data_IF_929925722312
#
_entry.id   IF_929925722312
#
_cell.length_a   1.000
_cell.length_b   1.000
_cell.length_c   1.000
_cell.angle_alpha   90.00
_cell.angle_beta   90.00
_cell.angle_gamma   90.00
#
_symmetry.space_group_name_H-M   'P 1'
#
loop_
_entity.id
_entity.type
_entity.pdbx_description
1 polymer ?
#
# COMPACT_ATOMS: atom_id res chain seq x y z
N UNK A 1 18.05 -23.27 1.86
CA UNK A 1 16.59 -23.11 2.33
C UNK A 1 15.70 -24.91 1.86
N UNK A 2 14.80 -24.99 2.84
CA UNK A 2 14.41 -26.57 2.79
C UNK A 2 13.83 -26.40 1.09
N UNK A 3 13.66 -27.79 0.37
CA UNK A 3 12.89 -28.13 -1.04
C UNK A 3 11.37 -27.72 -1.01
N UNK A 4 10.85 -27.03 -1.30
CA UNK A 4 9.37 -26.39 -1.42
C UNK A 4 8.96 -25.16 -0.90
N UNK A 5 9.99 -24.56 0.00
CA UNK A 5 9.71 -22.98 0.25
C UNK A 5 9.59 -22.28 -1.06
N UNK A 6 7.97 -21.93 -0.75
CA UNK A 6 7.32 -21.09 -1.43
C UNK A 6 7.72 -19.87 -0.35
N UNK A 7 8.25 -18.80 -0.90
CA UNK A 7 8.28 -17.53 -0.18
C UNK A 7 6.57 -16.82 0.10
N UNK A 8 6.38 -16.99 1.18
CA UNK A 8 5.11 -16.29 1.25
C UNK A 8 4.82 -15.11 0.40
N UNK A 9 3.55 -15.37 -0.71
CA UNK A 9 3.08 -14.08 -2.03
C UNK A 9 3.09 -13.08 -0.88
N UNK A 10 3.26 -11.79 -0.84
CA UNK A 10 3.16 -10.34 -0.35
C UNK A 10 1.54 -10.41 -0.74
N UNK A 11 0.69 -10.35 0.17
CA UNK A 11 -0.61 -9.87 -0.16
C UNK A 11 -0.73 -8.84 -1.19
N UNK A 12 -1.31 -8.68 -2.15
CA UNK A 12 -1.43 -7.82 -3.00
C UNK A 12 -2.24 -6.58 -2.79
N UNK A 13 -2.23 -5.49 -2.84
CA UNK A 13 -3.90 -4.41 -2.67
C UNK A 13 -3.82 -3.70 -3.98
N UNK A 14 -5.22 -3.85 -4.14
CA UNK A 14 -5.89 -3.06 -5.37
C UNK A 14 -6.44 -1.85 -5.24
N UNK A 15 -6.07 -1.43 -4.32
CA UNK A 15 -6.85 -0.08 -3.70
C UNK A 15 -7.95 0.06 -2.86
N UNK A 16 -8.51 -1.42 -2.90
CA UNK A 16 -10.12 -1.92 -2.01
C UNK A 16 -9.36 -2.31 -0.35
N UNK A 17 -10.32 -1.94 0.46
CA UNK A 17 -9.98 -2.98 2.31
C UNK A 17 -9.33 -1.71 2.79
N UNK A 18 -8.36 -1.88 4.03
CA UNK A 18 -8.04 -1.34 4.80
C UNK A 18 -6.46 -0.85 4.64
N UNK A 19 -6.41 0.11 3.97
CA UNK A 19 -4.84 0.92 3.80
C UNK A 19 -3.80 0.36 4.77
N UNK A 20 -3.80 1.15 5.87
CA UNK A 20 -3.79 1.25 7.12
C UNK A 20 -3.08 -0.58 7.67
N UNK A 21 -4.54 -1.41 7.71
CA UNK A 21 -3.89 -3.12 7.87
C UNK A 21 -2.76 -3.61 6.69
N UNK A 22 -2.62 -2.80 5.58
CA UNK A 22 -1.58 -3.62 4.30
C UNK A 22 -0.35 -3.06 4.85
N UNK A 23 -0.37 -1.20 5.25
CA UNK A 23 0.85 -1.09 5.54
C UNK A 23 1.48 -2.28 6.87
N UNK A 24 1.07 -2.25 7.75
CA UNK A 24 0.78 -3.36 9.07
C UNK A 24 1.59 -4.23 8.47
N UNK A 25 0.72 -4.97 7.44
CA UNK A 25 1.03 -6.17 7.45
C UNK A 25 2.79 -6.41 6.27
N UNK A 26 2.72 -5.24 5.68
CA UNK A 26 4.05 -5.15 5.00
C UNK A 26 5.31 -5.03 5.68
N UNK A 27 4.97 -3.99 6.79
CA UNK A 27 6.15 -3.51 7.85
C UNK A 27 6.43 -4.57 8.88
N UNK A 28 5.58 -6.29 9.28
CA UNK A 28 5.79 -6.77 9.69
C UNK A 28 6.58 -7.81 9.00
N UNK A 29 6.38 -7.84 7.96
CA UNK A 29 7.19 -9.06 6.93
C UNK A 29 8.25 -8.29 6.32
N UNK A 30 8.43 -7.36 6.44
CA UNK A 30 9.45 -6.27 6.23
C UNK A 30 10.88 -6.35 7.34
N UNK A 31 10.30 -6.23 8.46
CA UNK A 31 10.51 -5.87 9.79
C UNK A 31 11.83 -7.33 10.51
N UNK A 32 11.59 -8.81 9.27
CA UNK A 32 13.02 -9.42 9.58
C UNK A 32 13.97 -9.40 8.92
N UNK A 33 14.14 -7.94 8.08
CA UNK A 33 15.12 -7.81 7.17
C UNK A 33 15.55 -6.50 7.76
N UNK A 34 16.85 -5.92 8.26
CA UNK A 34 16.94 -4.39 8.32
C UNK A 34 17.15 -3.81 7.20
N UNK A 35 16.07 -3.55 6.62
CA UNK A 35 15.99 -2.64 5.00
C UNK A 35 16.28 -1.35 5.44
N UNK A 36 16.95 -0.63 4.29
CA UNK A 36 16.81 0.61 3.37
C UNK A 36 15.63 1.03 2.88
N UNK A 37 15.36 2.72 3.83
CA UNK A 37 13.84 3.36 3.45
C UNK A 37 13.72 3.10 2.07
N UNK A 38 14.83 3.25 0.89
CA UNK A 38 14.05 2.94 -0.63
C UNK A 38 14.05 1.03 -0.94
N UNK A 39 15.06 0.48 -0.29
CA UNK A 39 13.92 -0.72 -0.56
C UNK A 39 12.73 -0.78 0.05
N UNK A 40 12.59 -0.80 0.88
CA UNK A 40 11.15 -0.70 1.41
C UNK A 40 10.26 -0.26 0.40
N UNK A 41 10.64 1.17 -0.14
CA UNK A 41 9.34 1.53 -1.34
C UNK A 41 9.30 0.92 -2.40
N UNK A 42 10.49 0.21 -3.08
CA UNK A 42 10.47 -0.56 -4.21
C UNK A 42 9.55 -2.19 -3.77
N UNK A 43 10.20 -2.68 -2.63
CA UNK A 43 9.27 -4.00 -2.02
C UNK A 43 7.97 -3.49 -1.60
N UNK A 44 7.45 -2.38 -1.44
CA UNK A 44 6.17 -1.90 -1.19
C UNK A 44 5.45 -1.75 -2.54
N UNK A 45 5.80 -1.41 -3.50
CA UNK A 45 4.98 -1.09 -4.95
C UNK A 45 4.62 -2.78 -5.10
N UNK A 46 5.82 -3.30 -5.56
CA UNK A 46 5.57 -4.66 -5.59
C UNK A 46 4.28 -5.52 -5.09
N UNK A 47 3.94 -4.57 -3.82
CA UNK A 47 2.34 -5.72 -3.30
C UNK A 47 1.57 -4.24 -4.17
N UNK A 48 1.39 -3.88 -4.97
CA UNK A 48 0.37 -3.00 -5.61
C UNK A 48 -0.28 -3.99 -6.94
N UNK A 49 -1.52 -3.87 -6.98
CA UNK A 49 -2.01 -3.81 -8.44
C UNK A 49 -3.04 -3.29 -8.88
N UNK A 50 -3.93 -3.47 -10.28
CA UNK A 50 -5.16 -2.21 -10.35
C UNK A 50 -4.66 -1.10 -9.86
N UNK A 51 -5.87 -0.43 -9.41
CA UNK A 51 -5.82 0.92 -9.01
C UNK A 51 -4.90 1.35 -8.81
N UNK A 52 -4.21 0.89 -7.22
CA UNK A 52 -3.13 1.07 -6.62
C UNK A 52 -1.95 1.31 -7.02
N UNK A 53 -1.74 0.44 -8.48
CA UNK A 53 -0.15 0.38 -8.81
C UNK A 53 -0.46 1.30 -10.24
N UNK A 54 -1.76 1.94 -10.64
CA UNK A 54 -2.00 2.72 -11.58
C UNK A 54 -2.32 4.10 -11.18
N UNK A 55 -2.38 3.96 -9.70
CA UNK A 55 -1.77 5.48 -8.82
C UNK A 55 -0.71 5.22 -8.85
N UNK A 56 0.22 4.76 -8.65
CA UNK A 56 1.36 4.86 -8.28
C UNK A 56 2.72 5.02 -9.91
N UNK A 57 2.27 4.67 -10.74
CA UNK A 57 2.94 4.96 -12.23
C UNK A 57 2.29 6.92 -12.59
N UNK A 58 1.47 6.95 -12.12
CA UNK A 58 0.60 8.49 -11.92
C UNK A 58 1.19 9.72 -11.29
N UNK A 59 2.10 9.23 -10.43
CA UNK A 59 2.55 9.85 -9.27
C UNK A 59 4.05 10.76 -10.35
N UNK A 60 4.45 11.66 -10.25
CA UNK A 60 5.11 12.69 -10.86
C UNK A 60 6.74 11.75 -9.85
N UNK A 61 7.30 11.65 -11.17
CA UNK A 61 9.06 11.52 -10.89
C UNK A 61 9.47 11.88 -9.71
N UNK A 62 10.18 10.77 -8.82
CA UNK A 62 10.92 11.72 -7.66
C UNK A 62 9.87 12.37 -6.85
N UNK A 63 8.36 11.94 -6.91
CA UNK A 63 7.97 12.57 -5.16
C UNK A 63 7.94 11.84 -4.42
N UNK A 64 8.54 10.33 -4.44
CA UNK A 64 8.81 9.87 -3.37
C UNK A 64 10.13 9.65 -3.22
N UNK A 65 10.40 10.16 -1.83
CA UNK A 65 11.80 10.19 -1.68
C UNK A 65 12.21 8.86 -1.04
N UNK A 66 11.61 8.61 0.06
CA UNK A 66 11.68 7.80 1.58
C UNK A 66 10.32 7.20 1.60
N UNK A 67 10.67 6.08 2.48
CA UNK A 67 9.03 5.47 3.06
C UNK A 67 8.58 6.08 3.64
N UNK A 68 8.76 6.77 4.03
CA UNK A 68 7.92 8.13 4.89
C UNK A 68 7.04 9.01 4.37
N UNK A 69 7.61 9.41 3.29
CA UNK A 69 6.45 10.01 2.56
C UNK A 69 5.36 9.29 1.44
N UNK A 70 6.08 7.67 1.12
CA UNK A 70 5.22 6.90 0.52
C UNK A 70 4.47 6.52 1.08
N UNK A 71 4.55 5.70 2.58
CA UNK A 71 3.08 5.80 3.43
C UNK A 71 2.36 7.16 4.03
N UNK A 72 2.83 8.30 3.71
CA UNK A 72 1.73 9.49 3.96
C UNK A 72 1.04 9.54 2.45
N UNK A 73 1.48 9.58 1.23
CA UNK A 73 0.86 9.81 0.36
C UNK A 73 0.07 8.32 -0.14
N UNK A 74 0.11 7.33 0.22
CA UNK A 74 -0.42 5.92 0.58
C UNK A 74 -1.75 6.28 1.02
N UNK A 75 -1.81 6.78 2.20
CA UNK A 75 -2.83 6.80 3.22
C UNK A 75 -3.65 8.25 2.79
N UNK A 76 -3.13 9.46 2.26
CA UNK A 76 -3.53 10.24 1.82
C UNK A 76 -4.82 9.85 0.27
N UNK A 77 -4.24 8.77 -0.12
CA UNK A 77 -4.82 8.82 -1.68
C UNK A 77 -5.99 7.37 -1.06
N UNK A 78 -5.80 6.59 -0.40
CA UNK A 78 -6.24 5.09 0.10
C UNK A 78 -7.32 5.22 1.29
N UNK A 79 -7.10 5.91 2.25
CA UNK A 79 -7.66 6.36 3.03
C UNK A 79 -8.62 6.88 3.17
N UNK A 80 -8.86 8.13 2.66
CA UNK A 80 -9.54 9.44 2.14
C UNK A 80 -10.76 9.13 1.87
N UNK A 81 -10.67 7.84 0.60
CA UNK A 81 -11.75 7.47 -0.01
C UNK A 81 -12.99 6.77 0.77
N UNK A 82 -12.01 6.13 1.75
CA UNK A 82 -12.76 5.52 2.82
C UNK A 82 -13.96 5.79 3.63
N UNK A 83 -13.36 7.72 3.99
CA UNK A 83 -14.10 8.39 4.76
C UNK A 83 -15.18 9.06 3.99
N UNK A 84 -14.95 9.13 2.79
CA UNK A 84 -16.01 10.18 2.01
C UNK A 84 -16.69 9.07 1.37
N UNK A 85 -16.48 7.46 1.14
CA UNK A 85 -17.83 6.62 0.78
C UNK A 85 -18.98 6.22 2.14
N UNK A 86 -18.65 6.22 3.39
CA UNK A 86 -19.21 6.11 4.18
C UNK A 86 -20.37 7.32 4.21
N UNK A 87 -20.09 8.56 3.95
CA UNK A 87 -20.42 9.81 3.77
C UNK A 87 -21.61 9.97 2.61
N UNK A 88 -21.23 9.21 1.76
CA UNK A 88 -22.20 9.54 0.06
C UNK A 88 -23.25 8.29 0.33
N UNK A 89 -22.96 7.25 1.16
CA UNK A 89 -23.85 6.23 1.11
C UNK A 89 -25.22 6.34 2.57
N UNK A 90 -24.88 7.76 3.21
CA UNK A 90 -25.51 7.92 3.99
C UNK A 90 -27.04 9.15 3.62
N UNK A 91 -26.53 9.50 2.29
CA UNK A 91 -27.48 10.71 1.57
C UNK A 91 -28.45 9.58 0.93
N UNK A 92 -28.53 8.63 0.55
CA UNK A 92 -29.44 7.96 -0.45
C UNK A 92 -30.96 7.05 0.62
N UNK A 93 -30.80 7.74 1.95
CA UNK A 93 -32.60 7.50 2.27
C UNK A 93 -33.35 8.81 2.50
N UNK A 94 -34.32 8.62 0.94
CA UNK A 94 -35.10 9.46 0.86
C UNK A 94 -36.70 8.64 0.85
#
# INVERSE_FOLDING_TARGET
>A
MPIGYQPPKLKQFDGKGNPKQHITHFIERCNNVGTDGDLLVKQFVRSFKGNAFDWYVDLESESIDNWDKMEREFLNRFYSTRRMVSMIELTNAK
#
